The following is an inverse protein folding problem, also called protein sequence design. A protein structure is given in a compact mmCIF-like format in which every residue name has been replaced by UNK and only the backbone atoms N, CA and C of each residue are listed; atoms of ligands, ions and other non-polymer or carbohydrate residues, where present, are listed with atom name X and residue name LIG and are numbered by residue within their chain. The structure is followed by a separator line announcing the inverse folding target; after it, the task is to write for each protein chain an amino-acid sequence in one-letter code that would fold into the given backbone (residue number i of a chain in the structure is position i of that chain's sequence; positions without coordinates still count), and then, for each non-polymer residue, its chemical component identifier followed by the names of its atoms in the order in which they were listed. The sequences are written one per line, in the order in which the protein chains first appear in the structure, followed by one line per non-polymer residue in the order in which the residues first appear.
data_IF_009621934671
#
_entry.id   IF_009621934671
#
_cell.length_a   1.000
_cell.length_b   1.000
_cell.length_c   1.000
_cell.angle_alpha   90.00
_cell.angle_beta   90.00
_cell.angle_gamma   90.00
#
_symmetry.space_group_name_H-M   'P 1'
#
loop_
_entity.id
_entity.type
_entity.pdbx_description
1 polymer ?
#
# COMPACT_ATOMS: atom_id res chain seq x y z
N UNK A 1 -13.13 -14.68 -12.86
CA UNK A 1 -12.16 -15.04 -11.93
C UNK A 1 -11.04 -15.53 -12.19
N UNK A 2 -10.08 -14.62 -12.01
CA UNK A 2 -8.89 -14.87 -12.41
C UNK A 2 -8.18 -16.10 -11.57
N UNK A 3 -7.12 -16.86 -12.37
CA UNK A 3 -6.56 -18.44 -11.63
C UNK A 3 -5.57 -18.22 -11.03
N UNK A 4 -4.95 -16.51 -10.82
CA UNK A 4 -3.46 -16.58 -11.00
C UNK A 4 -3.31 -16.62 -9.68
N UNK A 5 -1.87 -17.20 -8.69
CA UNK A 5 -1.44 -17.85 -7.57
C UNK A 5 -1.45 -16.58 -7.04
N UNK A 6 -0.97 -15.08 -7.60
CA UNK A 6 -0.60 -13.91 -6.94
C UNK A 6 -1.94 -13.11 -6.97
N UNK A 7 -1.92 -12.18 -6.22
CA UNK A 7 -2.57 -10.84 -6.47
C UNK A 7 -1.55 -9.21 -6.32
N UNK A 8 -1.68 -8.59 -7.09
CA UNK A 8 -1.57 -7.06 -6.50
C UNK A 8 -2.53 -6.11 -6.31
N UNK A 9 -2.10 -5.21 -5.38
CA UNK A 9 -3.59 -4.12 -5.28
C UNK A 9 -2.65 -2.81 -5.64
N UNK A 10 -3.76 -2.00 -7.23
CA UNK A 10 -2.74 -0.91 -7.53
C UNK A 10 -4.41 -0.36 -7.65
N UNK A 11 -3.98 1.06 -8.62
CA UNK A 11 -5.15 1.56 -9.06
C UNK A 11 -4.36 1.29 -10.57
N UNK A 12 -5.69 1.87 -11.79
CA UNK A 12 -5.31 1.89 -13.06
C UNK A 12 -4.43 3.49 -14.00
N UNK A 13 -4.12 4.73 -12.70
CA UNK A 13 -3.47 5.10 -13.12
C UNK A 13 -1.88 4.90 -13.00
N UNK A 14 -1.54 3.36 -12.26
CA UNK A 14 0.02 3.11 -11.41
C UNK A 14 0.75 2.75 -12.76
N UNK A 15 1.66 2.98 -13.24
CA UNK A 15 2.59 2.31 -13.42
C UNK A 15 3.94 1.43 -12.54
N UNK A 16 4.46 0.67 -13.23
CA UNK A 16 5.72 0.16 -12.59
C UNK A 16 7.11 0.42 -12.98
N UNK A 17 7.74 0.01 -12.03
CA UNK A 17 9.27 0.26 -12.67
C UNK A 17 9.50 -1.17 -13.80
N UNK A 18 10.85 -0.76 -13.87
CA UNK A 18 10.82 -1.97 -15.05
C UNK A 18 11.35 -3.10 -14.90
N UNK A 19 10.78 -4.40 -14.77
CA UNK A 19 10.99 -5.54 -14.51
C UNK A 19 10.37 -6.52 -13.65
N UNK A 20 9.33 -4.97 -12.79
CA UNK A 20 8.96 -5.51 -11.75
C UNK A 20 8.14 -7.06 -11.81
N UNK A 21 6.63 -7.10 -12.04
CA UNK A 21 6.71 -8.34 -12.59
C UNK A 21 7.56 -9.73 -12.09
N UNK A 22 8.45 -9.84 -12.70
CA UNK A 22 9.79 -10.79 -12.69
C UNK A 22 10.08 -10.70 -11.69
N UNK A 23 11.05 -9.58 -10.94
CA UNK A 23 11.39 -9.62 -9.98
C UNK A 23 10.15 -9.86 -8.93
N UNK A 24 9.24 -9.33 -8.58
CA UNK A 24 8.66 -9.95 -7.65
C UNK A 24 7.74 -11.33 -7.85
N UNK A 25 7.50 -11.51 -8.63
CA UNK A 25 7.00 -13.29 -8.65
C UNK A 25 8.35 -14.13 -8.27
N UNK A 26 9.30 -13.68 -8.78
CA UNK A 26 10.84 -14.27 -8.28
C UNK A 26 10.96 -14.20 -6.51
N UNK A 27 10.28 -13.11 -5.92
CA UNK A 27 10.58 -13.19 -4.64
C UNK A 27 9.44 -13.79 -4.24
N UNK A 28 7.84 -13.62 -4.38
CA UNK A 28 7.10 -14.06 -3.88
C UNK A 28 6.87 -15.61 -4.38
N UNK A 29 7.37 -16.14 -5.17
CA UNK A 29 8.16 -17.47 -5.61
C UNK A 29 8.32 -18.27 -4.23
N UNK A 30 9.70 -17.88 -3.45
CA UNK A 30 10.00 -18.14 -2.28
C UNK A 30 9.34 -18.08 -0.89
N UNK A 31 9.06 -16.30 -1.06
CA UNK A 31 8.65 -15.89 0.81
C UNK A 31 7.23 -16.37 0.78
N UNK A 32 6.36 -16.37 0.12
CA UNK A 32 5.21 -16.79 0.45
C UNK A 32 4.62 -18.16 0.29
N UNK A 33 5.69 -18.86 -0.21
CA UNK A 33 5.56 -20.38 0.00
C UNK A 33 6.36 -20.59 2.07
N UNK A 34 7.41 -19.90 2.39
CA UNK A 34 7.52 -19.93 3.72
C UNK A 34 6.89 -19.14 4.91
N UNK A 35 6.39 -18.10 4.18
CA UNK A 35 5.36 -17.18 4.77
C UNK A 35 4.11 -16.32 4.56
N UNK A 36 2.64 -17.27 3.95
CA UNK A 36 2.27 -17.11 3.22
C UNK A 36 1.26 -15.91 4.02
N UNK A 37 1.15 -15.91 4.77
CA UNK A 37 0.98 -14.57 5.43
C UNK A 37 1.12 -12.99 5.39
N UNK A 38 1.82 -13.07 4.49
CA UNK A 38 2.39 -11.56 3.98
C UNK A 38 2.00 -10.78 3.05
N UNK A 39 2.22 -9.98 3.35
CA UNK A 39 1.72 -8.31 2.49
C UNK A 39 3.11 -8.40 2.26
N UNK A 40 3.71 -8.26 0.21
CA UNK A 40 4.75 -7.84 -0.14
C UNK A 40 4.92 -6.40 -0.62
N UNK A 41 4.91 -5.47 0.46
CA UNK A 41 4.86 -3.69 0.29
C UNK A 41 5.60 -3.43 -1.02
N UNK A 42 5.18 -2.27 -1.30
CA UNK A 42 6.26 -1.68 -2.06
C UNK A 42 6.18 -0.06 -2.17
N UNK A 43 7.00 0.23 -2.04
CA UNK A 43 7.39 2.40 -1.93
C UNK A 43 6.32 2.68 -3.00
N UNK A 44 5.78 4.05 -3.38
CA UNK A 44 4.86 4.76 -4.35
C UNK A 44 5.15 6.15 -4.54
N UNK A 45 5.43 6.31 -5.35
CA UNK A 45 5.87 7.82 -5.81
C UNK A 45 4.81 8.58 -6.51
N UNK A 46 5.09 9.86 -6.41
CA UNK A 46 4.68 11.23 -7.62
C UNK A 46 5.47 11.20 -8.13
N UNK A 47 5.26 11.50 -9.45
CA UNK A 47 5.53 11.97 -10.24
C UNK A 47 5.29 12.94 -11.23
N UNK A 48 6.46 14.46 -11.23
CA UNK A 48 5.96 15.64 -12.15
C UNK A 48 5.26 15.52 -13.51
N UNK A 49 4.48 16.16 -13.74
CA UNK A 49 3.53 15.99 -15.41
C UNK A 49 5.00 15.89 -16.33
N UNK A 50 5.65 17.21 -16.12
CA UNK A 50 6.70 17.70 -16.69
C UNK A 50 7.97 16.56 -17.25
N UNK A 51 8.05 15.96 -16.42
CA UNK A 51 8.79 14.41 -16.84
C UNK A 51 8.53 13.70 -18.01
N UNK A 52 9.18 14.30 -19.01
CA UNK A 52 9.06 13.32 -20.33
C UNK A 52 9.37 11.84 -20.11
N UNK A 53 10.90 11.79 -19.55
CA UNK A 53 11.33 10.47 -19.09
C UNK A 53 11.09 9.76 -18.04
N UNK A 54 9.98 9.04 -17.64
CA UNK A 54 9.36 8.28 -16.77
C UNK A 54 10.73 7.39 -16.17
N UNK A 55 11.11 7.13 -14.71
CA UNK A 55 12.21 6.80 -14.20
C UNK A 55 11.60 5.10 -14.12
N UNK A 56 12.76 4.18 -14.90
CA UNK A 56 12.75 2.92 -15.12
C UNK A 56 13.12 1.91 -13.76
N UNK A 57 13.94 2.48 -13.14
CA UNK A 57 14.89 1.78 -12.02
C UNK A 57 14.71 2.57 -10.95
N UNK A 58 15.36 2.55 -9.83
CA UNK A 58 15.76 3.40 -8.29
C UNK A 58 16.83 4.25 -8.93
N UNK A 59 17.62 4.50 -9.35
CA UNK A 59 18.25 5.40 -9.93
C UNK A 59 17.95 6.18 -10.67
N UNK A 60 17.05 6.30 -11.84
CA UNK A 60 16.24 7.15 -12.41
C UNK A 60 15.31 7.72 -10.80
N UNK A 61 14.59 7.36 -10.30
CA UNK A 61 13.85 7.72 -9.66
C UNK A 61 14.84 8.46 -8.19
N UNK A 62 15.88 8.07 -8.11
CA UNK A 62 16.95 9.11 -7.40
C UNK A 62 17.00 10.00 -7.59
N UNK A 63 17.66 10.27 -9.02
CA UNK A 63 17.74 11.61 -9.77
C UNK A 63 16.54 12.54 -9.79
N UNK A 64 15.54 11.80 -9.73
CA UNK A 64 14.05 12.79 -9.97
C UNK A 64 13.42 13.01 -8.87
N UNK A 65 13.96 12.26 -7.68
CA UNK A 65 13.32 12.71 -5.97
C UNK A 65 14.40 14.08 -5.43
N UNK A 66 15.61 13.98 -6.34
CA UNK A 66 16.94 14.71 -5.75
C UNK A 66 16.58 16.38 -6.23
N UNK A 67 16.45 16.13 -7.31
CA UNK A 67 15.90 17.20 -8.20
C UNK A 67 14.12 17.83 -7.97
N UNK A 68 13.23 17.37 -6.68
CA UNK A 68 11.79 17.65 -6.57
C UNK A 68 11.29 17.22 -7.41
N UNK A 69 11.51 16.51 -8.59
CA UNK A 69 10.38 16.04 -9.64
C UNK A 69 9.91 14.89 -9.30
N UNK A 70 9.84 14.38 -8.28
CA UNK A 70 9.23 13.20 -7.34
C UNK A 70 9.41 13.36 -6.18
N UNK A 71 8.01 12.75 -5.62
CA UNK A 71 7.45 12.93 -4.30
C UNK A 71 6.74 11.90 -3.90
N UNK A 72 6.83 11.06 -2.44
CA UNK A 72 6.23 9.36 -1.63
C UNK A 72 4.93 10.11 -1.89
N UNK A 73 4.12 9.18 -2.60
CA UNK A 73 2.71 9.03 -2.97
C UNK A 73 1.77 9.68 -1.75
N UNK A 74 1.42 10.65 -2.19
CA UNK A 74 0.42 11.83 -1.37
C UNK A 74 0.98 12.61 -0.02
N UNK A 75 2.15 12.72 -0.38
CA UNK A 75 3.15 13.63 0.75
C UNK A 75 2.61 14.66 0.76
N UNK A 76 2.61 15.53 -0.27
CA UNK A 76 1.88 16.78 -0.06
C UNK A 76 1.16 17.28 0.43
N UNK A 77 -0.35 16.65 0.69
CA UNK A 77 -1.22 16.62 1.19
C UNK A 77 -1.60 15.58 2.06
N UNK A 78 -1.46 14.33 2.22
CA UNK A 78 -2.19 13.18 3.13
C UNK A 78 -0.49 12.49 3.59
N UNK A 79 0.46 13.48 4.62
CA UNK A 79 1.51 13.36 5.11
C UNK A 79 0.95 11.78 5.81
N UNK A 80 1.73 10.78 5.81
CA UNK A 80 2.07 9.85 6.65
C UNK A 80 1.29 8.37 6.34
N UNK A 81 0.59 8.88 5.45
CA UNK A 81 -0.49 8.25 4.98
C UNK A 81 -0.05 6.79 3.66
N UNK A 82 1.07 7.02 3.37
CA UNK A 82 2.05 6.11 2.06
C UNK A 82 3.61 5.86 2.56
N UNK A 83 3.89 6.78 3.32
CA UNK A 83 5.36 6.74 3.75
C UNK A 83 5.53 5.21 4.15
N UNK A 84 6.88 5.03 4.12
CA UNK A 84 7.58 3.42 4.79
C UNK A 84 9.21 4.11 5.12
N UNK A 85 9.37 3.73 6.45
CA UNK A 85 10.35 3.35 6.90
C UNK A 85 11.75 3.25 6.47
N UNK A 86 12.62 4.09 6.41
CA UNK A 86 14.04 3.70 5.83
C UNK A 86 14.09 4.22 4.13
N UNK A 87 13.11 5.25 4.15
CA UNK A 87 13.35 5.84 2.69
C UNK A 87 14.82 5.92 1.70
N UNK A 88 16.17 7.10 2.58
CA UNK A 88 17.01 6.81 2.17
C UNK A 88 17.81 6.11 2.22
N UNK A 89 17.86 4.73 3.57
CA UNK A 89 18.55 3.91 3.27
C UNK A 89 18.21 2.91 1.87
N UNK A 90 16.85 2.94 1.68
CA UNK A 90 16.36 2.11 0.47
C UNK A 90 16.81 2.91 -0.83
N UNK A 91 17.16 3.86 -0.96
CA UNK A 91 17.72 4.74 -2.09
C UNK A 91 19.21 4.07 -2.20
N UNK A 92 19.65 4.04 -0.78
CA UNK A 92 21.08 4.22 -0.89
C UNK A 92 22.00 2.61 -1.48
N UNK A 93 21.07 1.40 -0.88
CA UNK A 93 20.81 -0.02 -1.22
C UNK A 93 20.90 -0.19 -2.57
N UNK A 94 22.51 -0.64 -3.41
CA UNK A 94 22.37 -1.40 -4.29
C UNK A 94 21.62 -2.41 -4.75
N UNK A 95 21.10 -3.34 -3.94
CA UNK A 95 20.03 -4.32 -4.30
C UNK A 95 20.43 -5.21 -2.48
N UNK A 96 19.41 -6.20 -2.36
CA UNK A 96 19.18 -6.88 -1.48
C UNK A 96 18.90 -8.73 -1.88
N UNK A 97 19.88 -9.01 -1.30
CA UNK A 97 20.08 -10.81 -1.68
C UNK A 97 18.90 -11.55 -1.85
N UNK A 98 17.87 -11.61 -0.96
CA UNK A 98 16.27 -11.81 -1.20
C UNK A 98 15.39 -11.16 -1.94
N UNK A 99 15.81 -9.74 -2.14
CA UNK A 99 14.81 -8.81 -2.87
C UNK A 99 13.92 -7.89 -1.66
N UNK A 100 14.35 -8.06 -0.32
CA UNK A 100 13.68 -7.96 0.72
C UNK A 100 14.38 -6.47 1.45
N UNK A 101 13.78 -5.15 1.28
CA UNK A 101 14.80 -4.14 2.29
C UNK A 101 14.02 -4.53 4.07
N UNK A 102 13.55 -4.45 4.30
CA UNK A 102 13.26 -4.96 5.64
C UNK A 102 11.59 -5.82 5.53
N UNK A 103 11.86 -6.94 6.97
CA UNK A 103 11.13 -7.66 7.34
C UNK A 103 10.00 -7.66 8.40
N UNK A 104 9.28 -8.40 8.77
CA UNK A 104 8.22 -8.02 9.72
C UNK A 104 7.65 -7.13 10.23
N UNK A 105 7.41 -5.95 9.67
CA UNK A 105 7.16 -4.65 9.80
C UNK A 105 5.86 -4.85 10.23
N UNK A 106 5.64 -3.74 11.50
CA UNK A 106 4.30 -3.80 12.16
C UNK A 106 3.44 -2.46 11.39
N UNK A 107 2.38 -3.56 11.20
CA UNK A 107 1.29 -2.52 10.80
C UNK A 107 0.43 -1.79 11.86
N UNK A 108 0.64 -0.03 12.14
CA UNK A 108 0.64 0.27 13.45
C UNK A 108 -0.10 1.25 13.35
N UNK A 109 -0.19 2.09 11.81
CA UNK A 109 -0.56 3.33 11.74
C UNK A 109 -2.27 2.86 11.25
N UNK A 110 -3.78 3.41 11.89
CA UNK A 110 -4.84 2.97 11.18
C UNK A 110 -4.75 3.94 9.68
N UNK A 111 -4.25 4.97 9.37
CA UNK A 111 -4.29 5.31 8.22
C UNK A 111 -3.17 5.39 6.74
N UNK A 112 -2.62 4.25 7.45
CA UNK A 112 -1.60 3.85 6.68
C UNK A 112 -2.27 2.72 5.32
N UNK A 113 -1.55 2.95 4.31
CA UNK A 113 -2.55 2.52 3.05
C UNK A 113 -0.68 1.82 2.10
N UNK A 114 -0.61 0.86 2.60
CA UNK A 114 0.68 0.32 1.55
C UNK A 114 -0.33 -0.72 0.61
N UNK A 115 0.26 -0.44 -0.74
CA UNK A 115 -0.06 -1.34 -1.92
C UNK A 115 1.16 -2.99 -1.98
N UNK A 116 0.87 -3.42 -2.08
CA UNK A 116 1.27 -5.15 -1.87
C UNK A 116 0.62 -5.95 -2.47
N UNK A 117 1.66 -6.88 -2.91
CA UNK A 117 1.59 -7.95 -3.20
C UNK A 117 1.35 -8.71 -2.45
N UNK A 118 0.39 -10.41 -2.49
CA UNK A 118 -0.11 -11.33 -1.43
C UNK A 118 -0.32 -12.61 -2.66
N UNK A 119 -1.03 -13.74 -1.67
CA UNK A 119 -1.47 -14.57 -2.44
C UNK A 119 -3.08 -14.33 -2.93
N UNK A 120 -3.14 -15.07 -3.70
CA UNK A 120 -4.42 -14.45 -3.72
C UNK A 120 -5.95 -15.02 -3.57
N UNK A 121 -5.32 -15.31 -2.17
CA UNK A 121 -6.50 -16.16 -0.91
C UNK A 121 -6.71 -15.52 -0.15
N UNK A 122 -6.36 -14.15 0.07
CA UNK A 122 -6.69 -12.66 1.29
C UNK A 122 -7.79 -12.66 1.12
N UNK A 123 -8.22 -12.51 2.00
CA UNK A 123 -9.64 -12.01 2.85
C UNK A 123 -10.14 -10.97 1.02
N UNK A 124 -11.21 -10.62 0.92
CA UNK A 124 -11.95 -9.83 -0.18
C UNK A 124 -12.32 -8.37 0.37
N UNK A 125 -12.33 -7.58 -0.35
CA UNK A 125 -12.59 -6.10 0.19
C UNK A 125 -13.78 -6.06 0.72
N UNK A 126 -14.19 -5.28 1.70
CA UNK A 126 -15.31 -5.00 2.44
C UNK A 126 -15.89 -3.78 2.01
N UNK A 127 -16.82 -4.16 1.04
CA UNK A 127 -17.73 -3.38 -0.05
C UNK A 127 -19.07 -2.26 0.59
N UNK A 128 -19.20 -2.44 2.32
CA UNK A 128 -19.59 -2.09 2.62
C UNK A 128 -18.97 -0.53 2.99
N UNK A 129 -17.86 -0.75 3.00
CA UNK A 129 -17.32 0.75 2.93
C UNK A 129 -17.70 1.81 1.79
N UNK A 130 -18.06 3.28 2.14
CA UNK A 130 -18.21 3.84 0.96
C UNK A 130 -17.07 4.48 0.34
N UNK A 131 -17.44 5.03 -0.68
CA UNK A 131 -16.08 5.32 -1.99
C UNK A 131 -15.79 6.82 -1.16
N UNK A 132 -14.61 6.96 -0.80
CA UNK A 132 -13.29 7.90 -0.35
C UNK A 132 -13.53 8.17 1.06
N UNK A 133 -13.63 6.66 1.68
CA UNK A 133 -14.21 7.21 3.58
C UNK A 133 -13.10 5.76 3.48
N UNK A 134 -11.92 4.85 3.29
CA UNK A 134 -11.48 4.38 4.36
C UNK A 134 -11.45 2.77 3.13
N UNK A 135 -12.44 3.21 2.22
CA UNK A 135 -12.21 2.03 1.16
C UNK A 135 -10.83 2.00 0.50
N UNK A 136 -9.77 2.31 0.17
CA UNK A 136 -8.87 2.06 0.40
C UNK A 136 -7.74 1.14 1.57
N UNK A 137 -8.53 1.28 2.80
CA UNK A 137 -7.89 1.16 3.99
C UNK A 137 -8.32 -0.27 4.72
N UNK A 138 -9.36 -0.18 4.15
CA UNK A 138 -10.31 -1.58 4.59
C UNK A 138 -9.82 -3.19 5.29
N UNK A 139 -9.01 -3.27 3.34
CA UNK A 139 -8.29 -4.49 3.69
C UNK A 139 -7.23 -4.86 4.07
N UNK A 140 -6.59 -3.59 4.25
CA UNK A 140 -5.12 -3.23 5.21
C UNK A 140 -5.55 -3.59 6.90
N UNK A 141 -6.44 -3.25 7.17
CA UNK A 141 -7.06 -3.24 8.31
C UNK A 141 -7.31 -5.22 8.72
N UNK A 142 -8.30 -5.29 7.87
CA UNK A 142 -8.52 -7.02 7.85
C UNK A 142 -7.51 -7.75 8.09
N UNK A 143 -6.47 -7.35 7.24
CA UNK A 143 -5.31 -8.29 6.70
C UNK A 143 -4.55 -7.94 8.17
N UNK A 144 -4.55 -7.51 9.04
CA UNK A 144 -3.20 -7.05 9.81
C UNK A 144 -3.90 -7.83 10.77
N UNK A 145 -5.49 -8.01 11.37
CA UNK A 145 -6.54 -8.83 12.12
C UNK A 145 -6.06 -10.14 11.63
N UNK A 146 -6.21 -10.31 10.88
CA UNK A 146 -5.48 -11.90 10.12
C UNK A 146 -4.28 -12.60 10.42
N UNK A 147 -3.06 -11.17 11.41
CA UNK A 147 -2.03 -11.89 11.20
C UNK A 147 -0.96 -11.94 10.06
N UNK A 148 -1.59 -11.10 9.03
CA UNK A 148 -0.55 -10.78 8.18
C UNK A 148 1.09 -9.93 8.43
N UNK A 149 2.09 -10.26 7.83
CA UNK A 149 2.90 -9.82 8.58
C UNK A 149 3.34 -8.71 7.19
N UNK A 150 3.97 -7.49 7.31
CA UNK A 150 4.43 -6.87 6.13
C UNK A 150 6.11 -6.33 5.70
N UNK A 151 6.08 -7.43 4.70
CA UNK A 151 7.76 -7.29 4.14
C UNK A 151 7.84 -6.14 3.06
N UNK A 152 8.90 -5.22 3.41
CA UNK A 152 8.95 -4.41 1.85
C UNK A 152 10.19 -4.95 0.90
N UNK A 153 9.62 -4.79 -0.32
CA UNK A 153 10.56 -5.03 -1.09
C UNK A 153 11.47 -3.97 -1.78
N UNK A 154 12.19 -4.14 -1.80
CA UNK A 154 13.50 -4.04 -2.45
C UNK A 154 13.61 -3.61 -4.28
N UNK A 155 14.62 -2.62 -4.68
CA UNK A 155 14.99 -2.57 -6.11
C UNK A 155 13.54 -2.39 -6.75
N UNK A 156 12.05 -1.99 -6.68
CA UNK A 156 10.87 -2.13 -7.31
C UNK A 156 9.84 -1.04 -6.70
N UNK A 157 9.41 -0.28 -7.45
CA UNK A 157 8.67 0.53 -6.94
C UNK A 157 7.25 1.23 -7.98
N UNK A 158 5.86 1.91 -7.58
CA UNK A 158 5.02 1.76 -8.55
C UNK A 158 5.15 3.56 -8.74
N UNK A 159 4.29 4.07 -9.21
CA UNK A 159 4.32 5.59 -9.58
C UNK A 159 3.57 5.90 -10.31
N UNK A 160 3.02 6.93 -10.07
CA UNK A 160 1.81 7.70 -11.30
C UNK A 160 2.42 9.34 -11.27
N UNK A 161 1.67 9.79 -12.36
CA UNK A 161 2.00 10.99 -13.08
C UNK A 161 1.06 11.77 -12.96
N UNK A 162 1.65 13.20 -11.91
CA UNK A 162 1.02 14.55 -11.20
C UNK A 162 0.91 14.39 -9.85
N UNK A 163 2.10 15.46 -8.92
CA UNK A 163 2.13 15.52 -8.05
C UNK A 163 0.99 16.15 -7.06
N UNK A 164 0.25 15.92 -6.14
CA UNK A 164 -1.65 16.44 -6.19
C UNK A 164 -1.20 17.19 -5.01
N UNK A 165 -1.24 18.14 -4.94
CA UNK A 165 -0.95 19.22 -3.72
C UNK A 165 -1.99 19.46 -2.82
N UNK A 166 -3.30 19.21 -3.31
CA UNK A 166 -4.44 19.36 -2.33
C UNK A 166 -5.45 18.29 -2.62
N UNK A 167 -6.67 18.12 -1.82
CA UNK A 167 -7.72 17.62 -1.83
C UNK A 167 -8.22 18.29 -2.84
N UNK A 168 -9.16 17.46 -3.51
CA UNK A 168 -10.73 18.29 -4.19
C UNK A 168 -11.61 18.23 -3.33
N UNK A 169 -12.50 19.54 -3.75
CA UNK A 169 -13.62 19.67 -2.68
C UNK A 169 -14.76 19.22 -3.18
N UNK A 170 -14.89 18.35 -4.27
CA UNK A 170 -15.83 17.41 -4.27
C UNK A 170 -15.71 15.77 -3.93
N UNK A 171 -14.16 16.17 -3.13
CA UNK A 171 -14.08 14.78 -2.26
C UNK A 171 -14.76 14.95 -1.09
N UNK A 172 -14.68 16.36 -0.48
CA UNK A 172 -15.13 16.17 0.80
C UNK A 172 -16.67 16.59 1.07
N UNK A 173 -17.72 16.78 -0.49
CA UNK A 173 -18.79 16.35 -0.09
C UNK A 173 -19.15 15.30 -0.31
N UNK A 174 -18.37 14.22 -1.16
CA UNK A 174 -18.79 12.86 -1.17
C UNK A 174 -18.78 12.09 0.22
N UNK A 175 -17.56 12.43 0.87
CA UNK A 175 -17.24 11.74 2.30
C UNK A 175 -18.29 12.47 3.25
N UNK A 176 -18.95 13.40 2.99
CA UNK A 176 -20.19 14.13 3.85
C UNK A 176 -21.45 12.86 3.46
N UNK A 177 -21.88 12.73 2.11
CA UNK A 177 -22.48 12.00 2.13
C UNK A 177 -22.49 10.63 2.56
N UNK A 178 -21.23 10.20 2.25
CA UNK A 178 -20.78 8.70 2.87
C UNK A 178 -21.05 8.43 4.34
N UNK A 179 -20.99 9.88 4.73
CA UNK A 179 -20.42 9.48 6.67
C UNK A 179 -21.76 8.62 7.15
N UNK A 180 -22.72 8.61 7.58
CA UNK A 180 -23.48 7.62 8.22
C UNK A 180 -23.25 5.92 7.75
N UNK A 181 -23.09 6.02 6.65
CA UNK A 181 -22.87 4.59 5.44
C UNK A 181 -21.77 4.21 6.08
N UNK A 182 -20.66 5.28 6.01
CA UNK A 182 -19.00 4.51 6.95
C UNK A 182 -19.57 4.35 8.74
N UNK A 183 -20.25 5.01 9.01
CA UNK A 183 -19.88 4.31 10.53
C UNK A 183 -20.84 3.30 10.68
N UNK A 184 -21.95 2.54 9.76
CA UNK A 184 -22.24 1.92 9.90
C UNK A 184 -21.27 1.08 9.75
N UNK A 185 -20.72 0.84 8.35
CA UNK A 185 -19.90 0.09 7.99
C UNK A 185 -18.76 -0.58 9.01
N UNK A 186 -18.47 0.75 9.61
CA UNK A 186 -16.57 1.08 10.78
C UNK A 186 -17.49 -0.24 11.92
N UNK A 187 -18.76 0.22 12.05
CA UNK A 187 -19.48 -0.84 13.54
C UNK A 187 -19.29 -2.15 13.32
N UNK A 188 -20.03 -2.70 12.00
CA UNK A 188 -19.98 -3.87 11.42
C UNK A 188 -18.77 -4.84 11.25
N UNK A 189 -17.85 -3.86 10.56
CA UNK A 189 -16.06 -4.77 11.21
C UNK A 189 -15.78 -4.47 12.01
N UNK A 190 -15.97 -3.50 12.87
CA UNK A 190 -15.36 -3.70 14.11
C UNK A 190 -15.94 -5.01 14.76
N UNK A 191 -17.37 -5.04 14.98
CA UNK A 191 -17.77 -6.33 15.63
C UNK A 191 -17.12 -7.24 15.05
N UNK A 192 -17.38 -7.95 13.74
CA UNK A 192 -16.63 -9.11 12.81
C UNK A 192 -15.42 -9.22 12.97
N UNK A 193 -14.19 -7.78 13.13
CA UNK A 193 -13.22 -8.73 13.38
C UNK A 193 -12.82 -9.25 14.63
N UNK A 194 -13.52 -8.44 15.57
CA UNK A 194 -13.26 -8.62 17.43
C UNK A 194 -13.56 -10.42 17.35
N UNK A 195 -15.01 -10.70 16.65
CA UNK A 195 -14.86 -12.35 16.71
C UNK A 195 -14.55 -13.08 15.93
N UNK A 196 -13.69 -12.61 14.78
CA UNK A 196 -13.05 -13.38 13.90
C UNK A 196 -11.35 -13.88 14.03
N UNK A 197 -11.46 -12.46 14.61
CA UNK A 197 -9.72 -12.39 15.06
C UNK A 197 -9.43 -11.70 16.43
N UNK A 198 -9.86 -12.34 17.28
CA UNK A 198 -9.68 -11.97 18.94
C UNK A 198 -8.63 -11.53 19.60
N UNK A 199 -7.41 -12.44 19.19
CA UNK A 199 -5.52 -12.66 19.42
C UNK A 199 -5.62 -11.63 18.87
N UNK A 200 -5.89 -10.32 17.55
CA UNK A 200 -4.94 -9.41 17.02
C UNK A 200 -5.84 -8.24 17.50
N UNK A 201 -6.44 -7.96 18.20
CA UNK A 201 -7.50 -6.89 18.78
C UNK A 201 -6.62 -5.65 18.78
N UNK A 202 -5.61 -5.52 20.34
CA UNK A 202 -4.65 -4.91 20.65
C UNK A 202 -3.67 -4.77 19.88
N UNK A 203 -3.05 -5.41 18.94
CA UNK A 203 -1.49 -5.61 18.46
C UNK A 203 -1.86 -4.51 16.65
N UNK A 204 -3.29 -4.92 16.23
CA UNK A 204 -3.61 -3.97 15.11
C UNK A 204 -3.87 -2.22 15.56
N UNK A 205 -3.70 -1.23 15.16
CA UNK A 205 -4.43 -0.14 15.05
C UNK A 205 -5.84 -0.17 14.70
N UNK A 206 -6.63 0.58 15.66
CA UNK A 206 -7.86 0.56 15.74
C UNK A 206 -8.61 1.18 14.44
N UNK A 207 -9.56 0.44 13.92
CA UNK A 207 -9.69 1.51 12.83
C UNK A 207 -10.59 2.95 12.87
N UNK A 208 -10.07 3.93 12.25
CA UNK A 208 -10.55 5.33 12.46
C UNK A 208 -11.37 5.97 11.24
N UNK A 209 -11.76 6.71 11.02
CA UNK A 209 -12.12 7.50 10.17
C UNK A 209 -10.66 8.41 9.28
#
# INVERSE_FOLDING_TARGET
FSSSKYIIITDYEHLFSEGFEAKVRSIASRRLVEQPRTMLAYRIFEIDNKVEKLPRNKHDLLRLFKSNNAVVFHSMYYPGAHDIDGLDEWFAKNGTTDGLFAKNQIYNRSNWEPQFVSLSRIPFHDELFPFQLRDNTVLRWELCRANYKIDVLDDVFMFHRGIKWQKNGKSLQIQRQNSARFEEALKAFTKRMDKEYPKTKFRCPTPQR
#
